data_IF_777377828162
#
_entry.id   IF_777377828162
#
_cell.length_a   1.000
_cell.length_b   1.000
_cell.length_c   1.000
_cell.angle_alpha   90.00
_cell.angle_beta   90.00
_cell.angle_gamma   90.00
#
_symmetry.space_group_name_H-M   'P 1'
#
loop_
_entity.id
_entity.type
_entity.pdbx_description
1 polymer ?
#
# COMPACT_ATOMS: atom_id res chain seq x y z
N UNK A 1 33.33 1.10 0.08
CA UNK A 1 32.77 1.44 -1.36
C UNK A 1 31.81 2.98 -1.23
N UNK A 2 32.28 3.86 -1.91
CA UNK A 2 31.48 5.33 -2.07
C UNK A 2 29.78 5.50 -2.64
N UNK A 3 29.50 6.42 -2.24
CA UNK A 3 27.91 6.55 -3.24
C UNK A 3 28.51 6.78 -4.24
N UNK A 4 29.21 6.93 -5.34
CA UNK A 4 29.24 7.39 -6.33
C UNK A 4 29.65 5.62 -7.06
N UNK A 5 30.79 5.19 -6.57
CA UNK A 5 30.82 3.72 -6.82
C UNK A 5 29.51 2.50 -6.60
N UNK A 6 28.91 2.83 -5.57
CA UNK A 6 27.44 2.47 -5.13
C UNK A 6 26.39 2.37 -6.24
N UNK A 7 26.81 3.81 -6.98
CA UNK A 7 26.24 4.01 -7.97
C UNK A 7 26.17 3.20 -9.28
N UNK A 8 27.47 3.65 -9.38
CA UNK A 8 27.94 2.67 -10.80
C UNK A 8 27.93 1.70 -11.11
N UNK A 9 28.25 0.66 -9.66
CA UNK A 9 27.48 -0.70 -9.73
C UNK A 9 26.42 -0.89 -9.62
N UNK A 10 24.94 -0.21 -9.39
CA UNK A 10 23.94 -0.31 -9.53
C UNK A 10 23.84 -0.27 -11.39
N UNK A 11 23.86 0.77 -12.07
CA UNK A 11 23.73 1.49 -13.19
C UNK A 11 24.38 0.21 -14.07
N UNK A 12 25.66 -0.62 -13.52
CA UNK A 12 26.48 -1.54 -14.53
C UNK A 12 25.55 -2.40 -14.52
N UNK A 13 24.73 -2.91 -13.40
CA UNK A 13 23.99 -4.02 -12.98
C UNK A 13 22.34 -3.74 -13.97
N UNK A 14 21.83 -2.74 -14.42
CA UNK A 14 20.85 -2.67 -14.67
C UNK A 14 20.34 -1.86 -16.39
N UNK A 15 21.63 -1.35 -17.00
CA UNK A 15 22.30 -0.95 -17.79
C UNK A 15 22.01 0.71 -17.81
N UNK A 16 20.49 0.62 -17.41
CA UNK A 16 20.04 2.30 -17.89
C UNK A 16 18.62 2.35 -16.87
N UNK A 17 18.55 3.29 -16.34
CA UNK A 17 17.28 3.85 -15.17
C UNK A 17 16.98 4.82 -15.64
N UNK A 18 15.33 5.53 -14.85
CA UNK A 18 15.05 6.93 -15.26
C UNK A 18 15.33 7.07 -14.33
N UNK A 19 15.93 8.76 -14.41
CA UNK A 19 16.56 9.36 -13.41
C UNK A 19 15.89 9.56 -11.89
N UNK A 20 14.43 9.72 -12.01
CA UNK A 20 13.73 9.71 -11.02
C UNK A 20 13.47 8.86 -10.33
N UNK A 21 13.68 7.47 -10.56
CA UNK A 21 13.75 6.09 -10.26
C UNK A 21 15.59 5.54 -8.90
N UNK A 22 16.07 6.37 -9.34
CA UNK A 22 17.62 6.48 -8.79
C UNK A 22 17.32 6.70 -7.36
N UNK A 23 16.83 7.47 -6.63
CA UNK A 23 16.85 7.19 -5.38
C UNK A 23 16.50 6.35 -4.46
N UNK A 24 14.69 5.64 -5.56
CA UNK A 24 14.03 4.53 -4.87
C UNK A 24 14.99 3.51 -5.32
N UNK A 25 15.98 2.90 -6.35
CA UNK A 25 16.68 1.92 -6.39
C UNK A 25 17.71 1.78 -5.39
N UNK A 26 18.45 2.94 -4.99
CA UNK A 26 19.51 3.16 -3.86
C UNK A 26 19.05 3.67 -2.85
N UNK A 27 18.38 3.02 -1.88
CA UNK A 27 17.31 3.46 -0.90
C UNK A 27 17.88 3.10 0.28
N UNK A 28 19.64 2.55 0.13
CA UNK A 28 20.49 2.32 1.39
C UNK A 28 21.17 3.56 1.36
N UNK A 29 21.24 4.41 0.75
CA UNK A 29 21.69 6.12 0.73
C UNK A 29 20.59 6.99 0.63
N UNK A 30 20.91 8.28 1.47
CA UNK A 30 19.98 9.25 1.32
C UNK A 30 20.09 9.89 0.30
N UNK A 31 18.93 10.40 -0.04
CA UNK A 31 18.42 10.61 -1.58
C UNK A 31 19.56 12.00 -1.71
N UNK A 32 19.95 12.75 -0.70
CA UNK A 32 20.73 14.07 -1.02
C UNK A 32 22.29 13.54 -1.35
N UNK A 33 22.41 12.45 -0.98
CA UNK A 33 24.26 11.59 -1.13
C UNK A 33 23.78 11.22 -2.70
N UNK A 34 22.42 10.54 -3.21
CA UNK A 34 22.29 9.99 -4.64
C UNK A 34 22.85 11.30 -5.27
N UNK A 35 22.30 12.16 -5.06
CA UNK A 35 22.24 13.45 -6.24
C UNK A 35 23.17 13.91 -6.03
N UNK A 36 24.29 14.18 -4.97
CA UNK A 36 25.93 14.30 -4.94
C UNK A 36 26.27 13.76 -5.76
N UNK A 37 26.42 11.76 -5.38
CA UNK A 37 26.87 11.06 -6.05
C UNK A 37 26.81 11.39 -7.94
N UNK A 38 25.37 11.42 -8.32
CA UNK A 38 25.40 11.30 -9.48
C UNK A 38 25.96 12.71 -10.21
N UNK A 39 26.46 13.80 -9.57
CA UNK A 39 26.77 15.05 -9.96
C UNK A 39 28.20 14.85 -10.25
N UNK A 40 29.10 13.98 -8.99
CA UNK A 40 30.16 13.53 -9.34
C UNK A 40 30.43 12.91 -10.46
N UNK A 41 29.98 11.66 -10.39
CA UNK A 41 30.29 11.00 -11.79
C UNK A 41 29.79 11.23 -13.16
N UNK A 42 28.64 12.49 -13.02
CA UNK A 42 28.50 12.99 -14.42
C UNK A 42 29.83 13.73 -14.57
N UNK A 43 30.60 14.63 -13.11
CA UNK A 43 31.40 15.40 -13.83
C UNK A 43 32.42 14.66 -14.14
N UNK A 44 33.20 13.76 -13.51
CA UNK A 44 34.15 12.47 -13.88
C UNK A 44 34.08 11.89 -15.26
N UNK A 45 32.49 11.82 -16.17
CA UNK A 45 32.02 11.92 -17.30
C UNK A 45 32.10 10.03 -16.94
N UNK A 46 31.46 9.56 -15.88
CA UNK A 46 31.54 7.91 -15.74
C UNK A 46 29.78 7.67 -16.26
N UNK A 47 28.83 8.66 -16.06
CA UNK A 47 27.68 8.50 -16.68
C UNK A 47 27.53 9.65 -17.62
N UNK A 48 25.88 8.90 -18.15
CA UNK A 48 25.55 9.50 -19.67
C UNK A 48 23.84 9.77 -19.44
N UNK A 49 23.51 11.16 -19.30
CA UNK A 49 22.20 11.01 -19.41
C UNK A 49 21.81 11.48 -20.52
N UNK A 50 20.65 10.93 -21.16
CA UNK A 50 19.63 10.52 -22.28
C UNK A 50 18.38 10.96 -22.19
N UNK A 51 17.70 11.48 -23.07
CA UNK A 51 16.07 11.61 -23.01
C UNK A 51 15.74 10.23 -23.82
N UNK A 52 14.75 9.36 -23.59
CA UNK A 52 13.94 8.60 -23.93
C UNK A 52 12.57 8.65 -23.71
N UNK A 53 11.42 8.86 -24.80
CA UNK A 53 10.09 8.56 -24.52
C UNK A 53 9.63 9.45 -23.33
N UNK A 54 10.45 10.94 -23.25
CA UNK A 54 10.70 12.23 -22.74
C UNK A 54 10.41 11.77 -21.64
N UNK A 55 10.99 11.09 -20.73
CA UNK A 55 12.25 10.53 -19.48
C UNK A 55 13.27 10.78 -19.44
N UNK A 56 14.28 11.44 -18.94
CA UNK A 56 15.74 11.29 -18.42
C UNK A 56 16.10 10.13 -17.95
N UNK A 57 16.78 9.32 -18.25
CA UNK A 57 17.70 8.06 -18.16
C UNK A 57 18.90 8.25 -17.66
N UNK A 58 19.84 7.59 -17.04
CA UNK A 58 20.77 7.47 -16.92
C UNK A 58 21.53 5.85 -17.27
N UNK A 59 22.57 5.63 -17.61
CA UNK A 59 23.90 5.05 -17.55
C UNK A 59 25.04 5.17 -17.53
N UNK A 60 25.74 4.14 -17.35
CA UNK A 60 27.10 4.51 -17.04
C UNK A 60 27.72 4.19 -18.19
N UNK A 61 28.95 5.28 -18.41
CA UNK A 61 29.67 5.30 -19.24
C UNK A 61 30.75 4.37 -19.73
N UNK A 62 31.19 4.51 -21.24
CA UNK A 62 32.46 2.77 -21.29
C UNK A 62 33.55 3.91 -20.06
N UNK A 63 33.80 5.01 -19.67
CA UNK A 63 35.05 5.39 -19.14
C UNK A 63 34.37 4.68 -17.50
N UNK A 64 33.45 5.25 -16.78
CA UNK A 64 32.58 4.63 -15.93
C UNK A 64 32.82 3.12 -15.78
N UNK A 65 32.44 2.44 -16.84
CA UNK A 65 32.68 0.60 -16.71
C UNK A 65 34.51 0.62 -16.69
N UNK A 66 35.55 1.29 -17.01
CA UNK A 66 36.77 0.93 -17.09
C UNK A 66 37.26 1.19 -15.74
N UNK A 67 36.71 2.76 -14.79
CA UNK A 67 36.97 2.89 -13.28
C UNK A 67 36.19 1.69 -12.32
N UNK A 68 35.00 1.14 -12.81
CA UNK A 68 34.54 0.07 -12.07
C UNK A 68 35.26 -1.10 -12.17
N UNK A 69 35.66 -1.35 -13.19
CA UNK A 69 36.10 -2.91 -13.69
C UNK A 69 37.87 -2.46 -13.10
N UNK A 70 38.23 -0.73 -12.67
CA UNK A 70 39.60 -1.12 -11.96
C UNK A 70 39.60 -0.96 -10.56
N UNK A 71 38.66 -0.62 -9.90
CA UNK A 71 38.70 -0.41 -8.58
C UNK A 71 37.63 -1.49 -7.80
N UNK A 72 36.66 -2.33 -8.49
CA UNK A 72 35.76 -2.95 -8.13
C UNK A 72 35.85 -4.52 -8.74
N UNK A 73 37.09 -5.05 -9.00
CA UNK A 73 36.67 -6.27 -9.58
C UNK A 73 36.31 -7.55 -9.20
N UNK A 74 36.10 -7.58 -7.76
CA UNK A 74 35.16 -8.88 -6.87
C UNK A 74 33.70 -8.50 -7.50
N UNK A 75 33.05 -7.41 -8.02
CA UNK A 75 31.94 -6.71 -8.14
C UNK A 75 31.03 -7.18 -9.22
N UNK A 76 32.16 -7.49 -10.76
CA UNK A 76 32.14 -7.43 -11.87
C UNK A 76 31.79 -8.72 -12.58
N UNK A 77 31.47 -9.94 -11.81
CA UNK A 77 31.48 -11.18 -12.17
C UNK A 77 30.35 -11.38 -13.37
N UNK A 78 31.22 -11.80 -14.72
CA UNK A 78 30.78 -11.50 -16.32
C UNK A 78 29.76 -12.70 -16.16
N UNK A 79 29.67 -14.06 -15.65
CA UNK A 79 28.46 -15.04 -15.73
C UNK A 79 27.02 -14.39 -14.96
N UNK A 80 27.03 -13.44 -13.85
CA UNK A 80 25.79 -12.63 -13.34
C UNK A 80 25.62 -11.71 -14.27
N UNK A 81 26.01 -11.01 -15.88
CA UNK A 81 25.31 -10.85 -16.63
C UNK A 81 24.18 -11.33 -17.74
N UNK A 82 23.74 -12.48 -17.70
CA UNK A 82 23.39 -13.21 -18.77
C UNK A 82 22.15 -13.63 -17.49
N UNK A 83 22.19 -13.70 -16.10
CA UNK A 83 21.32 -13.88 -15.13
C UNK A 83 20.69 -12.72 -15.27
N UNK A 84 21.61 -11.38 -14.92
CA UNK A 84 21.19 -10.22 -14.81
C UNK A 84 20.17 -9.30 -15.71
N UNK A 85 20.16 -9.52 -17.01
CA UNK A 85 19.23 -9.00 -18.30
C UNK A 85 17.72 -9.96 -17.95
N UNK A 86 17.38 -10.88 -16.97
CA UNK A 86 16.08 -10.91 -16.63
C UNK A 86 15.64 -10.48 -15.49
N UNK A 87 16.67 -9.84 -14.35
CA UNK A 87 16.06 -9.37 -12.98
C UNK A 87 16.16 -7.34 -13.99
N UNK A 88 17.14 -7.37 -14.71
CA UNK A 88 16.49 -5.83 -15.10
C UNK A 88 14.97 -5.58 -14.92
N UNK A 89 14.29 -6.47 -16.25
CA UNK A 89 12.82 -6.13 -16.46
C UNK A 89 12.29 -6.53 -15.00
N UNK A 90 12.40 -7.39 -14.27
CA UNK A 90 11.87 -7.38 -13.03
C UNK A 90 12.17 -6.34 -12.18
N UNK A 91 13.20 -5.97 -12.05
CA UNK A 91 14.06 -4.40 -11.25
C UNK A 91 12.77 -3.38 -11.62
N UNK A 92 12.93 -3.29 -13.04
CA UNK A 92 11.81 -1.96 -13.46
C UNK A 92 10.63 -1.79 -12.75
N UNK A 93 10.19 -2.85 -13.23
CA UNK A 93 8.57 -3.27 -12.20
C UNK A 93 8.51 -3.18 -11.38
N UNK A 94 9.73 -3.17 -10.15
CA UNK A 94 9.60 -3.19 -8.76
C UNK A 94 9.67 -1.70 -8.70
N UNK A 95 10.66 -1.09 -9.02
CA UNK A 95 10.64 0.44 -9.37
C UNK A 95 9.23 1.20 -9.28
N UNK A 96 8.57 0.85 -10.88
CA UNK A 96 7.48 1.46 -10.87
C UNK A 96 6.26 1.66 -9.87
N UNK A 97 6.03 -0.18 -9.57
CA UNK A 97 4.99 0.14 -8.41
C UNK A 97 5.57 0.46 -7.17
N UNK A 98 6.93 0.55 -6.55
CA UNK A 98 7.63 1.32 -5.38
C UNK A 98 7.18 2.75 -5.66
N UNK A 99 7.51 3.20 -7.09
CA UNK A 99 6.86 4.88 -7.50
C UNK A 99 5.72 5.40 -7.12
N UNK A 100 4.74 4.42 -7.87
CA UNK A 100 3.35 4.55 -8.15
C UNK A 100 2.94 4.40 -6.45
N UNK A 101 3.21 3.66 -5.57
CA UNK A 101 2.83 3.38 -4.32
C UNK A 101 3.42 4.71 -3.26
N UNK A 102 4.55 5.13 -3.76
CA UNK A 102 5.04 6.49 -3.10
C UNK A 102 4.24 7.95 -3.55
N UNK A 103 3.99 8.25 -4.78
CA UNK A 103 2.77 8.68 -5.42
C UNK A 103 1.60 9.03 -4.60
N UNK A 104 1.14 7.75 -4.45
CA UNK A 104 -0.59 7.58 -3.57
C UNK A 104 -0.20 7.91 -2.77
N UNK A 105 0.61 7.20 -1.61
CA UNK A 105 0.33 7.64 -0.31
C UNK A 105 1.17 8.77 0.21
N UNK A 106 1.86 9.66 -0.76
CA UNK A 106 2.35 11.29 -0.09
C UNK A 106 0.76 11.99 -1.23
N UNK A 107 0.30 11.84 -1.74
CA UNK A 107 -0.77 12.29 -2.07
C UNK A 107 -2.01 11.93 -1.17
N UNK A 108 -1.95 11.12 -0.57
CA UNK A 108 -3.37 10.58 0.50
C UNK A 108 -2.67 11.24 2.04
N UNK A 109 -1.28 11.89 2.05
CA UNK A 109 -0.76 12.66 3.15
C UNK A 109 0.08 11.82 4.18
N UNK A 110 0.16 10.56 3.69
CA UNK A 110 0.87 9.51 4.38
C UNK A 110 2.44 9.69 4.00
N UNK A 111 2.87 10.34 4.53
CA UNK A 111 4.59 10.42 4.89
C UNK A 111 6.01 8.76 4.21
N UNK A 112 6.53 9.18 3.50
CA UNK A 112 7.52 8.15 3.64
C UNK A 112 8.56 8.40 4.49
N UNK A 113 8.62 7.37 5.46
CA UNK A 113 9.67 7.34 6.76
C UNK A 113 10.77 7.83 6.12
N UNK A 114 11.44 7.33 5.29
CA UNK A 114 12.37 7.91 4.44
C UNK A 114 12.65 9.49 4.66
N UNK A 115 11.56 10.17 3.96
CA UNK A 115 11.64 11.78 4.01
C UNK A 115 11.46 11.88 5.30
N UNK A 116 10.64 11.57 6.45
CA UNK A 116 10.68 11.93 7.70
C UNK A 116 12.18 11.74 8.58
N UNK A 117 13.15 11.62 8.00
CA UNK A 117 14.40 10.48 8.20
C UNK A 117 14.33 10.08 9.33
N UNK A 118 13.13 9.02 9.33
CA UNK A 118 12.81 8.48 10.59
C UNK A 118 13.15 6.60 10.08
N UNK A 119 13.33 5.55 10.85
CA UNK A 119 13.42 4.30 10.54
C UNK A 119 13.31 3.45 11.65
N UNK A 120 12.04 2.48 10.77
CA UNK A 120 11.53 1.63 11.55
C UNK A 120 12.23 0.76 13.21
N UNK A 121 13.78 0.73 12.79
CA UNK A 121 14.09 0.23 13.53
C UNK A 121 14.71 1.15 14.89
N UNK A 122 14.30 2.29 14.72
CA UNK A 122 14.70 3.52 15.65
C UNK A 122 13.65 3.50 16.39
N UNK A 123 12.06 3.39 15.05
CA UNK A 123 10.69 3.44 16.19
C UNK A 123 10.52 2.64 16.79
N UNK A 124 11.12 1.15 16.53
CA UNK A 124 10.58 0.41 17.50
C UNK A 124 11.62 0.60 18.95
N UNK A 125 12.27 0.80 19.78
CA UNK A 125 13.20 1.57 20.49
C UNK A 125 12.85 2.64 21.29
N UNK A 126 11.70 2.57 21.93
CA UNK A 126 11.39 3.43 22.63
C UNK A 126 12.49 4.76 23.49
N UNK A 127 13.33 3.72 23.32
CA UNK A 127 14.89 5.25 24.20
C UNK A 127 14.83 6.46 22.90
N UNK A 128 14.73 6.51 21.46
CA UNK A 128 15.06 7.01 20.72
C UNK A 128 14.11 7.90 20.46
N UNK A 129 14.75 9.36 19.99
CA UNK A 129 13.98 10.15 19.73
C UNK A 129 12.73 10.07 18.34
N UNK A 130 13.13 9.36 17.81
CA UNK A 130 12.28 8.67 16.41
C UNK A 130 11.16 8.38 16.57
N UNK A 131 11.32 7.38 18.02
CA UNK A 131 9.80 6.99 18.55
C UNK A 131 9.01 8.12 19.18
N UNK A 132 9.51 8.79 19.85
CA UNK A 132 8.26 10.04 19.89
C UNK A 132 8.48 11.09 18.74
N UNK A 133 9.06 11.13 18.34
CA UNK A 133 8.54 12.07 16.89
C UNK A 133 7.21 10.94 15.99
N UNK A 134 7.85 9.84 15.60
CA UNK A 134 6.54 8.77 15.27
C UNK A 134 5.40 9.24 15.95
N UNK A 135 5.34 8.78 16.75
CA UNK A 135 4.08 8.56 18.10
C UNK A 135 3.02 10.11 18.05
N UNK A 136 3.88 10.93 18.01
CA UNK A 136 3.26 12.51 17.97
C UNK A 136 2.73 12.49 16.70
N UNK A 137 3.59 12.83 15.74
CA UNK A 137 3.74 13.43 14.85
C UNK A 137 3.07 12.43 13.46
N UNK A 138 3.24 10.84 13.69
CA UNK A 138 2.58 10.51 12.40
C UNK A 138 1.29 8.98 12.63
N UNK A 139 1.98 8.53 14.07
CA UNK A 139 0.93 7.12 14.56
C UNK A 139 -0.49 7.63 14.87
N UNK A 140 -0.84 8.92 15.49
CA UNK A 140 -2.13 9.37 15.53
C UNK A 140 -3.11 9.71 14.34
N UNK A 141 -2.25 10.25 13.22
CA UNK A 141 -2.63 10.77 12.46
C UNK A 141 -2.60 9.69 11.21
N UNK A 142 -2.15 9.97 10.14
CA UNK A 142 -1.93 8.75 8.70
C UNK A 142 -1.12 7.93 8.82
N UNK A 143 0.02 8.10 9.81
CA UNK A 143 1.17 7.21 9.81
C UNK A 143 2.20 7.66 9.32
N UNK A 144 3.13 6.69 8.95
CA UNK A 144 4.15 6.32 8.26
C UNK A 144 4.39 5.35 7.49
N UNK A 145 4.88 5.75 5.94
CA UNK A 145 5.73 4.46 5.08
C UNK A 145 6.43 3.65 5.18
N UNK A 146 6.81 3.18 5.49
CA UNK A 146 8.03 1.79 5.48
C UNK A 146 8.55 0.96 4.60
N UNK A 147 9.42 1.38 3.76
CA UNK A 147 9.36 0.59 2.27
C UNK A 147 9.67 -0.57 2.44
N UNK A 148 9.69 -1.95 2.17
CA UNK A 148 10.14 -3.12 2.18
C UNK A 148 11.75 -3.60 2.29
N UNK A 149 12.33 -2.70 1.60
CA UNK A 149 13.69 -3.14 1.41
C UNK A 149 14.58 -2.22 3.31
N UNK A 150 14.04 -1.55 3.72
CA UNK A 150 13.93 -0.91 5.17
C UNK A 150 13.56 -2.31 5.68
N UNK A 151 12.35 -2.51 5.66
CA UNK A 151 11.11 -3.71 6.57
C UNK A 151 12.42 -5.30 7.00
N UNK A 152 13.05 -5.15 5.71
CA UNK A 152 13.91 -6.10 5.55
C UNK A 152 14.82 -6.42 5.92
N UNK A 153 15.76 -5.08 6.49
CA UNK A 153 17.30 -4.75 6.88
C UNK A 153 16.75 -4.47 8.48
N UNK A 154 15.41 -3.85 8.92
CA UNK A 154 15.33 -4.27 10.34
C UNK A 154 14.99 -5.98 10.51
N UNK A 155 14.32 -6.66 10.09
CA UNK A 155 14.13 -7.71 10.19
C UNK A 155 15.67 -8.62 10.41
N UNK A 156 16.55 -8.76 9.26
CA UNK A 156 17.34 -8.95 9.09
C UNK A 156 18.59 -8.29 10.92
N UNK A 157 18.53 -7.35 11.26
CA UNK A 157 19.20 -6.59 12.73
C UNK A 157 18.77 -7.65 13.37
N UNK A 158 17.28 -7.76 13.74
CA UNK A 158 16.13 -7.61 15.25
C UNK A 158 16.49 -9.35 15.43
N UNK A 159 16.99 -10.48 14.08
CA UNK A 159 16.02 -11.35 14.13
C UNK A 159 17.45 -12.26 14.59
N UNK A 160 17.97 -12.82 15.42
CA UNK A 160 19.01 -14.14 15.86
C UNK A 160 18.97 -15.24 14.90
N UNK A 161 17.52 -15.29 14.24
CA UNK A 161 17.05 -16.55 13.12
C UNK A 161 18.35 -16.29 11.88
N UNK A 162 19.33 -17.72 11.68
CA UNK A 162 20.49 -17.78 11.08
C UNK A 162 19.85 -18.59 9.93
N UNK A 163 18.65 -18.04 9.42
CA UNK A 163 17.83 -18.51 8.55
C UNK A 163 17.93 -17.49 7.55
N UNK A 164 18.35 -17.75 6.28
CA UNK A 164 18.24 -16.84 5.01
C UNK A 164 16.57 -16.98 4.62
N UNK A 165 15.62 -16.34 5.71
CA UNK A 165 14.20 -15.47 4.87
C UNK A 165 14.70 -14.83 3.99
N UNK A 166 14.39 -15.79 2.12
CA UNK A 166 14.63 -15.10 0.63
C UNK A 166 13.33 -14.48 1.07
N UNK A 167 13.17 -13.70 2.23
CA UNK A 167 12.14 -12.03 1.80
C UNK A 167 12.04 -10.98 0.23
N UNK A 168 13.02 -12.03 -0.57
CA UNK A 168 13.37 -10.87 -1.87
C UNK A 168 12.04 -11.76 -2.87
N UNK A 169 11.33 -12.45 -2.30
CA UNK A 169 10.27 -13.11 -3.42
C UNK A 169 9.23 -12.44 -3.35
N UNK A 170 8.82 -11.84 -2.00
CA UNK A 170 7.73 -10.93 -1.32
C UNK A 170 7.29 -10.44 -2.37
N UNK A 171 5.75 -9.77 -2.74
CA UNK A 171 5.60 -8.65 -3.23
C UNK A 171 5.21 -7.54 -2.96
N UNK A 172 5.44 -7.04 -1.28
CA UNK A 172 4.97 -6.12 -0.67
C UNK A 172 6.12 -5.00 -1.17
N UNK A 173 5.52 -3.99 -1.17
CA UNK A 173 5.91 -2.52 -1.11
C UNK A 173 6.72 -1.80 -0.21
N UNK A 174 5.43 -2.11 0.86
CA UNK A 174 5.77 -1.24 2.25
C UNK A 174 4.72 -1.87 3.10
N UNK A 175 4.68 -0.90 4.12
CA UNK A 175 3.75 -1.09 5.19
C UNK A 175 3.34 0.30 5.64
N UNK A 176 2.04 0.43 5.67
CA UNK A 176 1.72 1.75 6.82
C UNK A 176 0.92 1.51 8.44
N UNK A 177 1.74 2.57 9.28
CA UNK A 177 2.29 2.20 10.54
C UNK A 177 1.29 3.51 11.07
N UNK A 178 -0.14 3.19 11.72
CA UNK A 178 -0.42 3.81 12.57
C UNK A 178 -2.08 3.67 13.69
N UNK A 179 -3.03 4.30 14.25
CA UNK A 179 -3.49 3.88 15.32
C UNK A 179 -4.41 3.07 14.83
N UNK A 180 -4.68 3.03 13.53
CA UNK A 180 -5.78 1.99 12.82
C UNK A 180 -5.67 0.78 12.68
N UNK A 181 -3.60 0.60 12.95
CA UNK A 181 -3.88 -0.63 12.31
C UNK A 181 -2.17 -0.98 11.41
N UNK A 182 -1.92 -1.92 10.96
CA UNK A 182 -0.96 -2.37 10.48
C UNK A 182 -1.66 -2.55 8.66
N UNK A 183 -1.29 -1.59 7.87
CA UNK A 183 -1.68 -2.22 6.59
C UNK A 183 -0.73 -1.89 5.60
N UNK A 184 -0.55 -3.25 5.01
CA UNK A 184 -0.04 -4.00 4.15
C UNK A 184 0.30 -3.99 2.27
N UNK A 185 1.17 -2.85 2.00
CA UNK A 185 0.73 -2.51 0.81
C UNK A 185 1.69 -3.30 -0.87
N UNK A 186 0.72 -3.62 -1.47
CA UNK A 186 0.93 -3.98 -2.77
C UNK A 186 0.43 -3.29 -3.71
N UNK A 187 0.97 -3.44 -5.03
CA UNK A 187 0.66 -2.37 -6.18
C UNK A 187 0.30 -3.25 -7.59
N UNK A 188 -0.20 -3.66 -8.23
CA UNK A 188 -0.49 -4.61 -9.42
C UNK A 188 -0.16 -4.04 -10.50
N UNK A 189 -0.39 -2.58 -10.80
CA UNK A 189 -0.53 -1.70 -11.90
C UNK A 189 -1.51 -1.94 -12.46
N UNK A 190 -1.64 -2.58 -13.90
CA UNK A 190 -2.76 -3.17 -15.12
C UNK A 190 -3.07 -4.19 -14.97
N UNK A 191 -1.87 -5.47 -14.61
CA UNK A 191 -1.93 -6.91 -14.63
C UNK A 191 -2.21 -7.53 -13.22
N UNK A 192 -2.58 -8.45 -13.03
CA UNK A 192 -2.63 -9.04 -11.91
C UNK A 192 -0.93 -9.60 -11.57
N UNK A 193 -0.65 -9.42 -10.40
CA UNK A 193 0.86 -9.75 -10.21
C UNK A 193 1.01 -11.13 -9.49
N UNK A 194 2.20 -11.78 -9.51
CA UNK A 194 2.55 -13.31 -9.28
C UNK A 194 2.69 -13.22 -7.82
N UNK A 195 1.73 -13.89 -7.44
CA UNK A 195 1.48 -14.00 -5.54
C UNK A 195 1.63 -15.57 -5.10
N UNK A 196 2.66 -15.76 -4.28
CA UNK A 196 3.26 -16.99 -3.54
C UNK A 196 2.70 -16.90 -1.94
N UNK A 197 1.70 -17.25 -2.12
CA UNK A 197 0.91 -17.39 -0.69
C UNK A 197 1.70 -17.50 0.33
N UNK A 198 2.60 -18.91 0.34
CA UNK A 198 3.50 -19.27 1.48
C UNK A 198 4.90 -18.07 1.87
N UNK A 199 5.23 -17.32 0.58
CA UNK A 199 6.13 -16.18 0.69
C UNK A 199 5.55 -15.09 1.35
N UNK A 200 3.94 -14.78 1.14
CA UNK A 200 3.22 -13.80 1.93
C UNK A 200 3.01 -13.68 3.61
N UNK A 201 2.66 -14.70 3.38
CA UNK A 201 2.74 -15.50 4.69
C UNK A 201 3.58 -15.16 5.50
N UNK A 202 4.79 -15.54 5.18
CA UNK A 202 6.12 -15.65 5.78
C UNK A 202 6.45 -13.87 6.09
N UNK A 203 6.45 -13.19 5.05
CA UNK A 203 6.29 -12.17 5.04
C UNK A 203 5.69 -11.24 6.43
N UNK A 204 4.14 -11.22 6.18
CA UNK A 204 3.53 -11.08 7.08
C UNK A 204 3.62 -11.51 8.44
N UNK A 205 4.04 -12.74 8.88
CA UNK A 205 4.52 -13.53 9.95
C UNK A 205 5.59 -12.45 10.25
N UNK A 206 6.68 -12.95 9.76
CA UNK A 206 7.74 -11.68 10.03
C UNK A 206 7.75 -10.78 10.61
N UNK A 207 7.48 -9.43 10.16
CA UNK A 207 6.54 -8.14 10.63
C UNK A 207 5.65 -8.37 11.72
N UNK A 208 5.22 -9.23 11.68
CA UNK A 208 4.03 -8.91 12.78
C UNK A 208 4.73 -9.15 14.04
N UNK A 209 5.75 -10.64 13.77
CA UNK A 209 6.08 -10.84 15.23
C UNK A 209 7.63 -9.60 15.34
N UNK A 210 8.01 -8.95 14.46
CA UNK A 210 8.92 -8.06 14.51
C UNK A 210 8.01 -6.69 15.70
N UNK A 211 7.34 -6.70 15.21
CA UNK A 211 6.30 -5.36 15.86
C UNK A 211 5.91 -6.05 16.77
N UNK A 212 5.21 -6.74 17.20
CA UNK A 212 4.95 -7.44 18.36
C UNK A 212 6.05 -7.70 19.96
N UNK A 213 7.26 -8.33 19.37
CA UNK A 213 8.84 -8.42 20.04
C UNK A 213 9.23 -7.07 20.16
N UNK A 214 8.81 -5.89 19.66
CA UNK A 214 9.43 -4.48 20.04
C UNK A 214 9.84 -4.15 21.22
N UNK A 215 10.35 -2.78 22.01
CA UNK A 215 10.17 -2.49 23.50
C UNK A 215 9.46 -1.81 23.19
N UNK A 216 8.78 -1.06 21.72
CA UNK A 216 7.61 0.05 22.00
C UNK A 216 6.19 -0.71 22.36
N UNK A 217 6.09 -2.03 21.81
CA UNK A 217 4.72 -2.55 21.82
C UNK A 217 4.58 -3.07 23.30
N UNK A 218 6.09 -3.18 23.95
CA UNK A 218 5.99 -3.59 25.68
C UNK A 218 5.69 -2.60 26.31
N UNK A 219 6.09 -1.37 26.43
CA UNK A 219 6.01 -0.50 26.78
C UNK A 219 4.61 0.87 26.54
N UNK A 220 3.93 0.71 25.26
CA UNK A 220 3.13 1.35 24.88
C UNK A 220 1.83 0.65 24.41
N UNK A 221 0.71 0.78 25.02
CA UNK A 221 -0.33 -0.29 25.03
C UNK A 221 -1.13 0.07 23.66
N UNK A 222 -1.29 1.54 23.21
CA UNK A 222 -2.22 1.85 21.83
C UNK A 222 -1.36 0.96 20.86
N UNK A 223 0.37 1.26 20.59
CA UNK A 223 0.75 0.61 19.56
C UNK A 223 0.99 -0.79 19.78
N UNK A 224 1.03 -1.83 21.05
CA UNK A 224 0.80 -2.98 21.07
C UNK A 224 -0.51 -3.55 20.90
N UNK A 225 -1.55 -2.55 20.97
CA UNK A 225 -3.20 -2.91 20.31
C UNK A 225 -3.25 -3.02 18.77
N UNK A 226 -2.64 -2.27 18.35
CA UNK A 226 -2.92 -2.47 16.79
C UNK A 226 -1.74 -3.91 16.50
N UNK A 227 -0.39 -3.84 16.99
CA UNK A 227 0.24 -4.64 16.98
C UNK A 227 -0.48 -6.11 17.01
N UNK A 228 -1.80 -6.42 17.47
CA UNK A 228 -2.41 -7.77 17.66
C UNK A 228 -4.11 -7.30 17.08
N UNK A 229 -3.98 -6.39 16.39
CA UNK A 229 -4.97 -6.57 15.28
C UNK A 229 -4.82 -7.58 13.91
N UNK A 230 -6.01 -7.75 13.42
CA UNK A 230 -5.51 -7.92 12.25
C UNK A 230 -4.72 -7.45 11.26
N UNK A 231 -3.77 -7.43 10.29
CA UNK A 231 -2.96 -6.58 9.10
C UNK A 231 -3.99 -6.18 8.13
N UNK A 232 -4.46 -5.36 7.98
CA UNK A 232 -5.08 -4.78 6.67
C UNK A 232 -4.17 -5.19 5.02
N UNK A 233 -4.79 -5.54 4.02
CA UNK A 233 -3.91 -5.30 3.21
C UNK A 233 -4.72 -4.47 1.46
N UNK A 234 -3.92 -3.78 1.33
CA UNK A 234 -4.47 -2.51 0.44
C UNK A 234 -3.45 -2.72 -0.52
N UNK A 235 -4.53 -3.10 -2.00
CA UNK A 235 -4.05 -3.70 -3.85
C UNK A 235 -4.11 -2.21 -3.79
N UNK A 236 -2.94 -1.37 -4.70
CA UNK A 236 -3.18 -0.28 -5.34
C UNK A 236 -2.73 -1.29 -7.09
N UNK A 237 -3.83 -0.31 -7.82
CA UNK A 237 -3.77 -1.15 -9.02
C UNK A 237 -4.49 0.40 -10.24
N UNK A 238 -4.00 0.14 -11.25
CA UNK A 238 -4.26 1.29 -12.63
C UNK A 238 -5.66 1.98 -12.53
N UNK A 239 -6.74 0.44 -13.02
CA UNK A 239 -7.99 0.97 -12.74
C UNK A 239 -8.39 -0.20 -12.10
N UNK A 240 -10.25 0.08 -11.68
CA UNK A 240 -10.88 -0.75 -10.93
C UNK A 240 -11.13 -1.73 -11.96
N UNK A 241 -11.08 -1.90 -13.29
CA UNK A 241 -10.71 -2.81 -14.24
C UNK A 241 -10.25 -4.31 -14.14
N UNK A 242 -9.30 -4.32 -13.16
CA UNK A 242 -8.54 -5.20 -12.38
C UNK A 242 -9.26 -5.44 -11.08
N UNK A 243 -10.36 -5.38 -10.27
CA UNK A 243 -11.35 -5.94 -9.11
C UNK A 243 -11.81 -7.03 -9.40
N UNK A 244 -12.91 -7.10 -11.14
CA UNK A 244 -13.28 -8.64 -11.39
C UNK A 244 -12.52 -9.36 -11.16
N UNK A 245 -10.98 -9.03 -11.81
CA UNK A 245 -10.27 -10.32 -12.21
C UNK A 245 -9.16 -11.07 -10.89
N UNK A 246 -9.17 -9.91 -9.98
CA UNK A 246 -8.86 -10.51 -8.61
C UNK A 246 -10.09 -11.47 -7.53
N UNK A 247 -11.26 -10.59 -7.99
CA UNK A 247 -12.08 -11.66 -7.13
C UNK A 247 -12.45 -12.93 -8.30
N UNK A 248 -12.34 -12.95 -9.16
CA UNK A 248 -12.73 -14.17 -10.17
C UNK A 248 -12.03 -15.22 -9.83
N UNK A 249 -10.48 -14.75 -9.65
CA UNK A 249 -9.13 -15.60 -10.04
C UNK A 249 -9.09 -15.33 -11.77
N UNK A 250 -10.08 -15.11 -12.64
CA UNK A 250 -9.58 -15.08 -13.78
C UNK A 250 -8.99 -14.23 -14.89
N UNK A 251 -8.01 -14.78 -15.82
CA UNK A 251 -6.97 -14.21 -16.18
C UNK A 251 -7.82 -13.73 -17.77
N UNK A 252 -8.92 -14.16 -18.07
CA UNK A 252 -9.54 -14.14 -19.33
C UNK A 252 -10.67 -14.26 -19.43
N UNK A 253 -11.90 -13.75 -18.40
CA UNK A 253 -12.84 -14.20 -18.17
C UNK A 253 -13.74 -15.74 -18.26
N UNK A 254 -12.85 -16.40 -18.85
CA UNK A 254 -13.80 -17.89 -19.05
C UNK A 254 -13.06 -19.03 -17.47
N UNK A 255 -14.23 -19.55 -17.03
CA UNK A 255 -13.91 -20.75 -15.66
C UNK A 255 -12.40 -21.61 -16.23
N UNK A 256 -11.60 -21.78 -15.62
CA UNK A 256 -10.78 -22.85 -15.44
C UNK A 256 -11.51 -24.26 -16.35
N UNK A 257 -11.17 -24.43 -17.05
CA UNK A 257 -11.23 -25.52 -17.09
C UNK A 257 -10.51 -27.10 -16.44
N UNK A 258 -10.94 -27.85 -16.13
CA UNK A 258 -9.90 -28.80 -15.04
C UNK A 258 -9.10 -29.93 -15.48
N UNK A 259 -8.85 -29.48 -17.00
CA UNK A 259 -8.08 -30.87 -17.76
C UNK A 259 -7.04 -30.33 -18.28
N UNK A 260 -6.88 -28.72 -17.36
CA UNK A 260 -5.39 -27.90 -17.64
C UNK A 260 -4.46 -27.45 -16.68
N UNK A 261 -3.65 -28.73 -16.27
CA UNK A 261 -2.96 -28.67 -15.14
C UNK A 261 -2.10 -27.57 -15.01
N UNK A 262 -1.42 -27.38 -15.77
CA UNK A 262 -0.16 -26.55 -16.35
C UNK A 262 -0.89 -24.71 -15.60
N UNK A 263 -1.93 -24.85 -16.57
CA UNK A 263 -3.04 -23.58 -16.37
C UNK A 263 -3.58 -23.13 -14.55
N UNK A 264 -3.96 -24.15 -14.38
CA UNK A 264 -4.24 -24.40 -12.78
C UNK A 264 -3.15 -23.84 -11.87
N UNK A 265 -1.96 -24.20 -12.31
CA UNK A 265 -0.69 -24.43 -11.14
C UNK A 265 -0.18 -23.19 -11.63
N UNK A 266 -0.10 -22.38 -12.92
CA UNK A 266 -0.03 -20.53 -12.89
C UNK A 266 -1.52 -20.20 -12.19
N UNK A 267 -2.42 -20.17 -12.09
CA UNK A 267 -3.61 -19.47 -11.49
C UNK A 267 -3.46 -19.81 -9.48
N UNK A 268 -3.13 -20.57 -9.66
CA UNK A 268 -2.71 -20.58 -7.86
C UNK A 268 -1.71 -19.52 -7.43
N UNK A 269 -0.88 -19.17 -8.71
CA UNK A 269 0.21 -18.20 -8.18
C UNK A 269 0.05 -16.84 -8.84
N UNK A 270 -0.75 -16.56 -8.93
CA UNK A 270 -1.64 -14.74 -9.42
C UNK A 270 -1.93 -14.59 -7.85
N UNK A 271 -2.53 -12.86 -7.92
CA UNK A 271 -2.98 -12.50 -6.99
C UNK A 271 -4.55 -12.33 -7.06
N UNK A 272 -5.49 -13.35 -6.27
CA UNK A 272 -6.98 -13.41 -6.25
C UNK A 272 -7.09 -13.27 -4.78
N UNK A 273 -8.46 -12.96 -4.78
CA UNK A 273 -9.00 -12.44 -3.11
C UNK A 273 -9.05 -14.43 -3.03
N UNK A 274 -9.43 -15.83 -3.38
CA UNK A 274 -8.82 -17.09 -2.67
C UNK A 274 -7.28 -16.95 -2.10
N UNK A 275 -6.51 -16.53 -2.94
CA UNK A 275 -5.00 -16.43 -2.52
C UNK A 275 -4.71 -15.06 -1.27
N UNK A 276 -5.62 -14.11 -1.65
CA UNK A 276 -5.38 -12.64 -0.58
C UNK A 276 -5.91 -13.25 0.90
N UNK A 277 -7.24 -13.97 1.32
CA UNK A 277 -7.85 -14.45 2.20
C UNK A 277 -6.78 -15.69 2.83
N UNK A 278 -6.02 -16.28 2.14
CA UNK A 278 -5.11 -17.22 3.41
C UNK A 278 -4.00 -16.45 4.00
N UNK A 279 -3.99 -15.11 4.10
CA UNK A 279 -2.77 -14.51 4.47
C UNK A 279 -3.72 -12.88 5.44
N UNK A 280 -4.92 -12.13 4.50
CA UNK A 280 -5.64 -11.47 5.04
C UNK A 280 -6.67 -11.51 5.67
N UNK A 281 -7.41 -10.91 6.31
CA UNK A 281 -8.65 -10.88 6.83
C UNK A 281 -9.48 -10.01 6.01
N UNK A 282 -8.76 -8.85 5.79
CA UNK A 282 -9.21 -7.60 5.29
C UNK A 282 -8.43 -7.21 3.87
N UNK A 283 -9.02 -7.00 3.24
CA UNK A 283 -8.26 -6.93 1.69
C UNK A 283 -8.86 -5.53 0.90
N UNK A 284 -8.59 -4.45 0.63
CA UNK A 284 -8.83 -3.45 -0.04
C UNK A 284 -8.35 -3.18 -1.46
N UNK A 285 -9.07 -2.48 -2.28
CA UNK A 285 -8.49 -2.20 -3.49
C UNK A 285 -8.26 -0.60 -3.64
N UNK A 286 -7.10 -0.24 -4.22
CA UNK A 286 -6.98 1.66 -4.50
C UNK A 286 -6.57 1.82 -5.61
N UNK A 287 -7.26 2.36 -6.69
CA UNK A 287 -7.07 2.86 -8.28
C UNK A 287 -6.04 3.84 -7.87
N UNK A 288 -5.12 4.15 -9.24
CA UNK A 288 -4.30 5.15 -9.10
C UNK A 288 -4.73 6.35 -9.61
N UNK A 289 -5.35 6.87 -9.03
CA UNK A 289 -6.44 7.96 -9.43
C UNK A 289 -6.73 9.05 -8.60
N UNK A 290 -7.42 10.49 -8.35
CA UNK A 290 -7.72 11.17 -7.42
C UNK A 290 -8.83 10.67 -6.39
N UNK A 291 -9.47 9.85 -6.77
CA UNK A 291 -10.39 9.42 -5.87
C UNK A 291 -9.73 7.50 -5.29
N UNK A 292 -8.64 7.57 -5.70
CA UNK A 292 -8.02 6.43 -4.86
C UNK A 292 -7.22 6.90 -4.20
N UNK A 293 -7.00 8.21 -4.30
CA UNK A 293 -6.51 9.01 -3.01
C UNK A 293 -7.01 9.09 -1.81
N UNK A 294 -7.87 9.32 -1.86
CA UNK A 294 -9.63 8.95 -0.86
C UNK A 294 -9.68 7.82 -0.84
N UNK A 295 -9.89 6.88 -1.13
CA UNK A 295 -10.15 5.71 -0.75
C UNK A 295 -8.69 5.21 0.05
N UNK A 296 -7.83 5.67 -0.25
CA UNK A 296 -6.32 5.41 0.62
C UNK A 296 -6.32 5.73 1.67
N UNK A 297 -6.40 7.26 1.51
CA UNK A 297 -6.97 8.06 2.93
C UNK A 297 -7.58 7.55 4.05
N UNK A 298 -8.93 6.74 3.44
CA UNK A 298 -10.52 6.15 4.12
C UNK A 298 -9.93 4.96 4.58
N UNK A 299 -9.15 4.25 3.88
CA UNK A 299 -8.95 2.93 4.42
C UNK A 299 -7.87 2.74 5.12
N UNK A 300 -6.76 4.07 5.07
CA UNK A 300 -5.32 4.03 6.09
C UNK A 300 -5.75 4.47 7.49
N UNK A 301 -6.95 5.66 7.25
CA UNK A 301 -6.63 6.75 8.32
C UNK A 301 -7.95 6.14 9.46
N UNK A 302 -9.21 5.61 8.65
CA UNK A 302 -9.59 5.03 9.48
C UNK A 302 -10.25 3.80 10.09
N UNK A 303 -10.35 3.14 10.92
CA UNK A 303 -10.77 2.02 11.77
C UNK A 303 -12.23 1.72 11.13
N UNK A 304 -12.85 0.37 11.18
CA UNK A 304 -13.85 -0.38 10.39
C UNK A 304 -15.27 0.34 10.89
N UNK A 305 -15.09 0.85 12.48
CA UNK A 305 -16.21 1.39 13.10
C UNK A 305 -16.45 2.66 12.25
N UNK A 306 -15.30 3.88 12.37
CA UNK A 306 -15.77 5.07 11.60
C UNK A 306 -15.76 4.65 10.47
N UNK A 307 -15.53 3.64 9.40
CA UNK A 307 -16.32 3.24 8.27
C UNK A 307 -17.68 3.62 8.11
N UNK A 308 -18.29 2.54 9.20
CA UNK A 308 -19.67 2.00 9.52
C UNK A 308 -20.37 3.33 10.01
N UNK A 309 -19.59 3.84 10.95
CA UNK A 309 -20.57 5.13 11.12
C UNK A 309 -20.31 5.99 10.05
N UNK A 310 -19.56 6.31 9.50
CA UNK A 310 -19.84 7.16 7.83
C UNK A 310 -20.47 6.65 7.47
N UNK A 311 -20.87 5.45 6.92
CA UNK A 311 -21.96 4.92 5.82
C UNK A 311 -23.49 4.42 6.90
N UNK A 312 -23.29 4.87 7.79
CA UNK A 312 -24.70 5.61 8.76
C UNK A 312 -25.32 6.82 8.57
N UNK A 313 -24.12 7.70 8.64
CA UNK A 313 -24.85 9.56 8.22
C UNK A 313 -24.63 9.24 6.75
N UNK A 314 -24.36 8.65 6.20
CA UNK A 314 -24.59 8.91 4.98
C UNK A 314 -26.35 8.34 4.73
N UNK A 315 -26.55 7.20 5.03
CA UNK A 315 -27.78 6.67 5.16
C UNK A 315 -28.89 7.94 5.39
N UNK A 316 -28.28 8.21 7.18
CA UNK A 316 -29.50 9.33 7.16
C UNK A 316 -29.74 10.55 6.72
N UNK A 317 -28.66 10.98 5.82
CA UNK A 317 -29.07 11.41 5.03
C UNK A 317 -29.75 11.39 3.72
N UNK A 318 -30.01 10.39 3.10
CA UNK A 318 -30.21 9.87 1.95
C UNK A 318 -31.70 8.83 2.40
N UNK A 319 -32.04 8.40 3.20
CA UNK A 319 -32.90 7.36 3.53
C UNK A 319 -33.67 8.27 4.70
N UNK A 320 -35.45 7.87 4.34
CA UNK A 320 -36.27 8.09 5.58
C UNK A 320 -35.93 7.19 6.85
N UNK A 321 -35.42 6.01 6.55
CA UNK A 321 -34.93 5.04 7.50
C UNK A 321 -34.15 4.11 7.66
N UNK A 322 -33.17 3.26 8.04
CA UNK A 322 -32.70 2.44 7.75
C UNK A 322 -32.17 1.22 8.91
N UNK A 323 -32.12 0.08 8.34
CA UNK A 323 -31.43 -0.59 9.55
C UNK A 323 -29.73 -0.57 10.01
N UNK A 324 -29.84 -0.91 11.38
CA UNK A 324 -28.22 -0.91 11.58
C UNK A 324 -27.55 -1.20 10.50
N UNK A 325 -26.34 -0.34 10.45
CA UNK A 325 -25.21 -0.72 9.22
C UNK A 325 -24.23 -1.75 10.06
N UNK A 326 -24.44 -2.75 9.92
CA UNK A 326 -23.14 -3.96 10.61
C UNK A 326 -22.50 -3.83 9.01
N UNK A 327 -20.84 -4.51 9.47
CA UNK A 327 -19.86 -4.13 8.83
C UNK A 327 -20.09 -5.10 7.68
N UNK A 328 -19.77 -4.61 6.42
CA UNK A 328 -20.40 -5.30 4.63
C UNK A 328 -21.15 -5.31 4.62
N UNK A 329 -22.13 -5.44 5.02
CA UNK A 329 -23.21 -6.42 4.45
C UNK A 329 -24.45 -4.83 3.68
N UNK A 330 -25.25 -5.66 3.10
CA UNK A 330 -26.47 -4.69 2.48
C UNK A 330 -27.27 -3.80 3.49
N UNK A 331 -27.56 -2.31 3.62
CA UNK A 331 -28.46 -2.27 4.56
C UNK A 331 -30.12 -2.14 4.04
N UNK A 332 -30.71 -2.38 4.47
CA UNK A 332 -32.30 -2.00 3.96
C UNK A 332 -32.71 -0.56 4.39
N UNK A 333 -32.84 -0.12 3.85
CA UNK A 333 -33.58 1.34 3.67
C UNK A 333 -34.66 1.71 2.82
N UNK A 334 -35.27 2.69 3.48
CA UNK A 334 -36.91 3.99 2.59
C UNK A 334 -36.21 4.74 1.85
N UNK A 335 -36.05 4.47 1.17
CA UNK A 335 -35.64 6.00 0.12
C UNK A 335 -36.76 5.96 -0.93
N UNK A 336 -37.27 7.60 -0.99
CA UNK A 336 -38.50 7.79 -1.36
C UNK A 336 -39.79 6.80 -1.75
N UNK A 337 -40.29 6.55 -0.28
CA UNK A 337 -41.27 5.86 -0.12
C UNK A 337 -40.45 4.65 0.10
N UNK A 338 -40.16 4.09 -0.92
CA UNK A 338 -39.74 2.32 -1.01
C UNK A 338 -38.81 1.37 -0.28
N UNK A 339 -39.20 0.80 0.33
CA UNK A 339 -38.07 -0.39 0.88
C UNK A 339 -37.03 -0.74 -0.41
N UNK A 340 -35.50 -0.24 -0.13
CA UNK A 340 -34.67 -0.97 -1.05
C UNK A 340 -33.56 -1.66 -0.27
N UNK A 341 -32.56 -2.62 -0.97
CA UNK A 341 -31.72 -3.03 -0.47
C UNK A 341 -30.30 -2.07 -0.99
N UNK A 342 -29.40 -1.68 -0.23
CA UNK A 342 -28.44 -0.73 -0.47
C UNK A 342 -27.25 -1.29 0.19
N UNK A 343 -26.05 -1.23 -0.71
CA UNK A 343 -24.81 -1.13 -0.75
C UNK A 343 -24.26 0.27 -0.51
N UNK A 344 -23.58 0.37 0.25
CA UNK A 344 -22.81 1.93 0.72
C UNK A 344 -21.18 1.38 0.11
N UNK A 345 -20.41 1.65 -0.23
CA UNK A 345 -19.33 1.17 -0.46
C UNK A 345 -18.39 2.17 -0.24
N UNK A 346 -17.65 2.98 0.81
CA UNK A 346 -17.05 4.55 1.04
C UNK A 346 -15.61 3.58 0.72
N UNK A 347 -15.18 2.45 0.58
CA UNK A 347 -14.06 1.60 0.12
C UNK A 347 -14.28 0.43 -0.93
N UNK A 348 -13.42 -0.09 -1.73
CA UNK A 348 -13.44 -1.26 -2.15
C UNK A 348 -12.84 -2.26 -1.51
N UNK A 349 -13.61 -3.13 -0.57
CA UNK A 349 -13.12 -4.58 -0.01
C UNK A 349 -13.70 -5.54 -0.84
N UNK A 350 -12.49 -6.66 -1.20
CA UNK A 350 -12.63 -7.61 -1.78
C UNK A 350 -13.34 -8.77 -1.66
N UNK A 351 -13.73 -8.67 -0.19
CA UNK A 351 -14.58 -9.53 0.77
C UNK A 351 -16.36 -9.24 0.46
N UNK A 352 -16.19 -7.84 0.88
CA UNK A 352 -17.71 -7.47 0.56
C UNK A 352 -18.15 -7.56 -0.89
N UNK A 353 -17.50 -7.09 -1.79
CA UNK A 353 -18.10 -7.46 -3.41
C UNK A 353 -17.99 -9.00 -3.87
N UNK A 354 -17.17 -9.73 -3.11
CA UNK A 354 -17.65 -11.00 -3.47
C UNK A 354 -18.71 -11.84 -2.82
N UNK A 355 -18.91 -11.36 -1.41
CA UNK A 355 -20.34 -11.47 -0.46
C UNK A 355 -21.59 -11.17 -1.57
N UNK A 356 -21.34 -10.20 -1.79
CA UNK A 356 -22.07 -9.69 -2.37
C UNK A 356 -22.53 -9.90 -4.30
N UNK A 357 -21.66 -9.93 -5.11
CA UNK A 357 -21.88 -11.27 -5.81
C UNK A 357 -22.59 -12.44 -5.68
N UNK A 358 -22.22 -13.10 -4.80
CA UNK A 358 -23.08 -14.35 -4.60
C UNK A 358 -24.18 -13.98 -4.22
N UNK A 359 -24.24 -13.45 -3.68
CA UNK A 359 -26.28 -12.60 -3.21
C UNK A 359 -27.18 -12.84 -4.05
N UNK A 360 -28.39 -13.27 -3.49
CA UNK A 360 -29.56 -13.46 -4.89
C UNK A 360 -30.61 -12.36 -5.22
N UNK A 361 -30.12 -11.23 -4.39
CA UNK A 361 -31.06 -9.98 -4.61
C UNK A 361 -30.27 -9.30 -5.46
N UNK A 362 -30.84 -8.55 -6.27
CA UNK A 362 -30.33 -6.86 -6.78
C UNK A 362 -30.28 -5.72 -5.80
N UNK A 363 -29.45 -4.50 -6.15
CA UNK A 363 -29.11 -3.73 -5.32
C UNK A 363 -28.74 -2.92 -5.68
N UNK A 364 -29.36 -1.43 -5.28
CA UNK A 364 -28.71 0.16 -5.05
C UNK A 364 -27.41 -0.28 -4.11
N UNK A 365 -26.55 0.36 -5.74
CA UNK A 365 -24.98 0.74 -4.95
C UNK A 365 -24.45 2.00 -4.62
N UNK A 366 -24.32 2.73 -3.87
CA UNK A 366 -23.79 4.01 -3.36
C UNK A 366 -22.40 4.29 -3.18
N UNK A 367 -21.77 4.37 -4.05
CA UNK A 367 -20.38 4.80 -4.16
C UNK A 367 -19.94 5.70 -5.35
N UNK A 368 -18.42 6.20 -5.12
CA UNK A 368 -17.81 7.44 -6.02
C UNK A 368 -17.75 6.68 -7.54
N UNK A 369 -18.36 8.05 -8.00
CA UNK A 369 -18.58 7.94 -9.73
C UNK A 369 -17.45 7.20 -9.89
N UNK A 370 -16.18 7.53 -9.99
CA UNK A 370 -14.91 6.47 -10.59
C UNK A 370 -14.99 5.48 -10.42
N UNK A 371 -15.93 4.20 -9.17
CA UNK A 371 -15.26 2.47 -8.64
C UNK A 371 -16.79 2.24 -9.45
N UNK A 372 -17.32 3.34 -9.96
CA UNK A 372 -18.49 2.79 -10.86
C UNK A 372 -18.75 1.44 -11.74
N UNK A 373 -17.43 1.74 -13.09
CA UNK A 373 -17.24 0.60 -13.72
C UNK A 373 -16.29 -0.81 -12.97
N UNK A 374 -15.65 -0.25 -12.11
CA UNK A 374 -15.36 -1.79 -11.18
C UNK A 374 -16.26 -2.28 -11.03
N UNK A 375 -16.93 -1.78 -9.66
CA UNK A 375 -18.09 -2.22 -9.07
C UNK A 375 -19.25 -2.92 -10.02
N UNK A 376 -19.48 -2.53 -10.88
CA UNK A 376 -20.38 -3.12 -12.01
C UNK A 376 -20.09 -4.24 -12.72
N UNK A 377 -19.05 -4.10 -13.33
CA UNK A 377 -18.26 -5.87 -13.63
C UNK A 377 -18.16 -6.58 -12.37
N UNK A 378 -17.56 -6.41 -11.46
CA UNK A 378 -17.97 -7.27 -10.04
C UNK A 378 -19.06 -7.72 -10.41
N UNK A 379 -20.03 -7.34 -10.15
CA UNK A 379 -21.28 -7.55 -9.34
C UNK A 379 -22.40 -8.04 -10.94
N UNK A 380 -21.97 -7.40 -12.06
CA UNK A 380 -23.12 -7.48 -13.07
C UNK A 380 -24.75 -7.16 -12.91
N UNK A 381 -25.14 -8.28 -12.93
CA UNK A 381 -26.79 -7.83 -13.47
C UNK A 381 -27.28 -7.96 -11.65
N UNK A 382 -26.31 -7.98 -10.56
CA UNK A 382 -27.18 -7.41 -9.00
C UNK A 382 -27.30 -6.17 -9.44
N UNK A 383 -26.13 -5.42 -9.63
CA UNK A 383 -26.42 -3.73 -9.81
C UNK A 383 -28.25 -3.38 -10.18
N UNK A 384 -28.47 -2.25 -9.32
CA UNK A 384 -29.76 -1.59 -10.01
C UNK A 384 -29.63 -0.40 -10.20
N UNK A 385 -29.10 0.07 -9.95
CA UNK A 385 -28.53 1.64 -10.12
C UNK A 385 -27.46 2.20 -9.21
N UNK A 386 -26.59 3.40 -9.55
CA UNK A 386 -26.03 3.78 -8.94
C UNK A 386 -26.31 5.30 -8.43
N UNK A 387 -26.12 5.13 -6.94
CA UNK A 387 -26.24 6.56 -6.42
C UNK A 387 -24.44 7.63 -6.23
N UNK A 388 -23.94 8.22 -6.66
CA UNK A 388 -22.86 8.84 -6.49
C UNK A 388 -22.87 9.96 -5.29
N UNK A 389 -21.22 9.17 -4.47
CA UNK A 389 -21.16 9.76 -3.35
C UNK A 389 -21.14 11.23 -2.71
N UNK A 390 -20.54 11.72 -4.40
CA UNK A 390 -20.71 13.14 -4.80
C UNK A 390 -21.52 14.07 -4.54
N UNK A 391 -22.87 13.58 -4.49
CA UNK A 391 -23.89 14.33 -4.10
C UNK A 391 -24.47 13.88 -2.93
N UNK A 392 -24.08 13.25 -2.04
CA UNK A 392 -24.07 12.65 -0.85
C UNK A 392 -23.38 13.52 0.22
N UNK A 393 -23.90 14.50 1.12
CA UNK A 393 -22.98 15.41 1.54
C UNK A 393 -22.02 15.10 3.37
N UNK A 394 -20.79 15.09 2.89
CA UNK A 394 -19.88 14.40 3.87
C UNK A 394 -20.82 15.47 5.49
N UNK A 395 -20.63 14.82 6.36
CA UNK A 395 -21.98 15.04 7.53
C UNK A 395 -20.88 16.17 8.10
N UNK A 396 -20.61 17.64 7.37
CA UNK A 396 -20.03 18.63 8.22
C UNK A 396 -20.05 18.89 9.71
N UNK A 397 -21.14 18.16 10.38
CA UNK A 397 -21.65 18.51 11.95
C UNK A 397 -20.63 17.72 12.69
N UNK A 398 -19.99 16.15 11.91
CA UNK A 398 -18.66 15.33 12.81
C UNK A 398 -17.81 15.58 12.63
N UNK A 399 -17.09 16.59 11.62
CA UNK A 399 -15.85 16.53 11.40
C UNK A 399 -15.25 18.08 11.37
N UNK A 400 -14.55 18.74 11.45
CA UNK A 400 -14.09 20.24 10.74
C UNK A 400 -12.95 20.34 10.00
N UNK A 401 -12.64 20.92 9.65
CA UNK A 401 -11.76 20.90 8.34
C UNK A 401 -10.36 20.65 8.38
N UNK A 402 -10.07 20.42 10.02
CA UNK A 402 -9.00 19.19 10.08
C UNK A 402 -9.10 18.14 10.36
N UNK A 403 -10.22 17.49 10.15
CA UNK A 403 -10.67 16.27 10.32
C UNK A 403 -11.13 15.78 11.87
N UNK A 404 -11.18 16.76 12.77
CA UNK A 404 -11.63 16.77 13.83
C UNK A 404 -13.17 16.53 14.08
N UNK A 405 -13.52 15.45 15.13
CA UNK A 405 -14.96 15.19 15.01
C UNK A 405 -15.46 16.42 16.12
N UNK A 406 -16.10 16.86 15.67
CA UNK A 406 -17.02 18.35 16.33
C UNK A 406 -17.74 18.19 17.91
N UNK A 407 -17.77 16.31 17.84
CA UNK A 407 -17.88 16.28 19.04
C UNK A 407 -16.91 15.88 20.39
N UNK A 408 -15.81 16.64 19.86
CA UNK A 408 -14.29 16.57 20.28
C UNK A 408 -13.35 15.20 20.41
N UNK A 409 -13.60 14.46 19.80
CA UNK A 409 -12.75 13.28 18.94
C UNK A 409 -12.30 13.30 17.96
N UNK A 410 -11.26 13.32 17.60
CA UNK A 410 -10.06 13.24 16.26
C UNK A 410 -10.72 11.91 16.07
N UNK A 411 -10.65 11.84 14.74
CA UNK A 411 -11.03 10.05 14.37
C UNK A 411 -10.01 9.90 13.83
N UNK A 412 -8.60 10.73 13.73
CA UNK A 412 -7.06 10.38 13.08
C UNK A 412 -6.74 10.56 14.26
N UNK A 413 -6.96 11.03 15.80
CA UNK A 413 -6.09 10.93 16.67
C UNK A 413 -6.52 10.28 18.19
N UNK A 414 -5.73 9.09 18.72
CA UNK A 414 -5.93 8.62 19.71
C UNK A 414 -6.45 9.30 20.78
N UNK A 415 -5.86 10.35 21.10
CA UNK A 415 -6.87 11.47 22.47
C UNK A 415 -7.60 11.92 22.11
N UNK A 416 -8.43 11.06 22.66
CA UNK A 416 -10.04 11.28 23.35
C UNK A 416 -10.20 12.16 24.53
N UNK A 417 -8.68 13.43 24.38
CA UNK A 417 -9.16 14.80 25.31
C UNK A 417 -9.85 15.70 24.56
N UNK A 418 -10.90 15.48 25.84
CA UNK A 418 -11.84 17.20 24.87
C UNK A 418 -10.74 18.33 25.35
N UNK A 419 -10.10 19.18 24.27
CA UNK A 419 -9.56 20.22 24.21
C UNK A 419 -10.08 21.43 25.67
N UNK A 420 -11.21 21.15 26.40
CA UNK A 420 -11.86 21.94 27.19
C UNK A 420 -11.18 21.68 28.89
N UNK A 421 -10.40 20.75 28.68
CA UNK A 421 -9.26 20.82 30.26
C UNK A 421 -8.27 21.23 30.13
N UNK A 422 -8.28 21.91 29.09
CA UNK A 422 -6.34 22.48 28.95
C UNK A 422 -6.40 24.09 29.59
N UNK A 423 -7.55 24.56 30.13
CA UNK A 423 -7.53 26.15 29.92
C UNK A 423 -7.84 26.57 32.07
N UNK A 424 -7.34 25.47 32.39
CA UNK A 424 -7.61 25.67 34.04
C UNK A 424 -6.27 25.03 34.75
N UNK A 425 -5.35 25.02 34.14
CA UNK A 425 -3.90 25.00 35.29
C UNK A 425 -3.16 26.01 35.10
#
# INVERSE_FOLDING_TARGET
MTNEQKLLVYLYSVDSIQHKQLAIALSDIPYQCVTKALRAAKKHGYVEVFMRDESRYVRISPDGLKYIRSTQKDALDVDKRAAMKRRIKGEQGRLTRVETTLCMCRAAGIQPAKEASIKLIDVLDPEQDATQTFMNDFFYDKGLLFLSDEISATIKTSTTMGEEYTLGQSRLVGIVINRTGISFLYCTLDKLMRWVVSYEQRRVSAVMELLKSSSLAATDEDFATICNMSPKCIVIGKTCAIVPKIITGDKYGKAIDSTDIIKTHNATRLLTLTNLEQVYKYSYFVPTSSIGVELLTRTAALTRNELNEMISVWLDEMAESHTTVTSGRYVEAYINEQKCKTITLPVIEFEELEYQKNGRVPYHVVCERGMQDGISRALGSKVLDFKDFDNIPMPAHKYDDDGIRRDGINPLTHNGYNEEEMDDQ
#
